data_IF_852410828724
#
_entry.id   IF_852410828724
#
_cell.length_a   1.000
_cell.length_b   1.000
_cell.length_c   1.000
_cell.angle_alpha   90.00
_cell.angle_beta   90.00
_cell.angle_gamma   90.00
#
_symmetry.space_group_name_H-M   'P 1'
#
loop_
_entity.id
_entity.type
_entity.pdbx_description
1 polymer ?
#
# COMPACT_ATOMS: atom_id res chain seq x y z
N UNK A 1 -27.38 22.79 63.77
CA UNK A 1 -27.29 21.89 63.40
C UNK A 1 -28.21 21.44 62.04
N UNK A 2 -27.68 21.50 60.93
CA UNK A 2 -28.49 20.47 59.99
C UNK A 2 -27.48 20.74 58.93
N UNK A 3 -26.70 19.58 58.36
CA UNK A 3 -26.05 19.83 57.05
C UNK A 3 -26.94 18.71 56.20
N UNK A 4 -26.78 19.52 54.57
CA UNK A 4 -27.15 18.82 53.78
C UNK A 4 -26.75 18.92 52.31
N UNK A 5 -25.85 18.31 51.94
CA UNK A 5 -25.38 18.18 50.39
C UNK A 5 -26.35 18.10 49.45
N UNK A 6 -25.84 18.71 48.52
CA UNK A 6 -26.78 18.21 46.78
C UNK A 6 -25.83 18.35 46.04
N UNK A 7 -25.52 17.41 45.67
CA UNK A 7 -24.79 16.96 44.97
C UNK A 7 -24.30 17.74 43.32
N UNK A 8 -23.29 17.91 42.28
CA UNK A 8 -23.27 18.02 41.17
C UNK A 8 -23.67 16.64 40.29
N UNK A 9 -24.36 17.00 39.36
CA UNK A 9 -24.20 15.70 37.81
C UNK A 9 -23.86 16.57 37.17
N UNK A 10 -22.30 16.23 36.97
CA UNK A 10 -22.25 16.03 35.32
C UNK A 10 -22.22 15.17 35.16
N UNK A 11 -23.03 15.41 33.76
CA UNK A 11 -23.02 14.32 32.51
C UNK A 11 -22.19 14.03 31.87
N UNK A 12 -21.54 13.52 32.20
CA UNK A 12 -20.14 12.61 31.61
C UNK A 12 -20.63 11.86 30.20
N UNK A 13 -20.87 12.20 29.46
CA UNK A 13 -20.86 12.09 27.82
C UNK A 13 -19.47 10.98 27.44
N UNK A 14 -19.69 9.47 28.30
CA UNK A 14 -18.73 8.49 28.24
C UNK A 14 -18.68 8.55 26.29
N UNK A 15 -17.67 8.77 25.49
CA UNK A 15 -18.22 8.55 24.18
C UNK A 15 -17.05 6.76 24.20
N UNK A 16 -17.83 5.90 23.86
CA UNK A 16 -17.46 4.59 23.59
C UNK A 16 -16.71 4.67 22.07
N UNK A 17 -15.66 5.38 22.19
CA UNK A 17 -14.71 5.03 20.74
C UNK A 17 -14.21 3.42 21.08
N UNK A 18 -15.20 2.60 20.24
CA UNK A 18 -14.88 1.19 19.94
C UNK A 18 -13.90 1.21 19.24
N UNK A 19 -12.29 0.51 19.69
CA UNK A 19 -10.83 0.91 19.05
C UNK A 19 -11.15 0.12 17.47
N UNK A 20 -10.89 0.84 17.05
CA UNK A 20 -11.02 0.08 15.45
C UNK A 20 -9.02 -0.58 15.38
N UNK A 21 -9.63 -2.00 15.23
CA UNK A 21 -8.31 -2.58 15.19
C UNK A 21 -8.12 -2.13 13.67
N UNK A 22 -6.92 -1.70 13.71
CA UNK A 22 -6.05 -1.22 12.54
C UNK A 22 -5.76 -2.92 11.87
N UNK A 23 -6.14 -3.47 10.95
CA UNK A 23 -5.36 -4.73 10.86
C UNK A 23 -4.07 -4.64 9.99
N UNK A 24 -3.26 -5.03 10.92
CA UNK A 24 -1.98 -4.84 10.19
C UNK A 24 -1.58 -5.82 9.39
N UNK A 25 -1.98 -5.48 7.86
CA UNK A 25 -1.02 -6.54 6.39
C UNK A 25 -0.06 -7.09 7.38
N UNK A 26 0.58 -8.28 7.13
CA UNK A 26 1.40 -8.92 6.42
C UNK A 26 2.11 -8.46 5.48
N UNK A 27 3.32 -7.69 5.60
CA UNK A 27 3.91 -7.35 4.84
C UNK A 27 5.49 -7.89 4.76
N UNK A 28 6.08 -8.37 3.73
CA UNK A 28 7.29 -9.57 3.54
C UNK A 28 8.46 -8.53 2.30
N UNK A 29 9.33 -8.67 2.15
CA UNK A 29 10.26 -8.07 1.09
C UNK A 29 10.39 -9.71 -0.24
N UNK A 30 10.36 -8.98 -1.10
CA UNK A 30 10.47 -9.69 -2.16
C UNK A 30 12.15 -9.75 -2.41
N UNK A 31 13.12 -10.57 -2.48
CA UNK A 31 14.33 -10.53 -2.25
C UNK A 31 14.88 -11.57 -3.43
N UNK A 32 14.01 -12.51 -3.96
CA UNK A 32 14.46 -13.52 -5.11
C UNK A 32 14.36 -12.84 -6.06
N UNK A 33 15.39 -13.26 -6.96
CA UNK A 33 15.62 -12.50 -8.09
C UNK A 33 14.69 -12.50 -9.52
N UNK A 34 14.33 -14.05 -9.23
CA UNK A 34 13.47 -14.40 -10.29
C UNK A 34 11.95 -13.95 -9.82
N UNK A 35 11.62 -14.20 -8.25
CA UNK A 35 10.74 -13.32 -8.41
C UNK A 35 10.69 -12.02 -8.22
N UNK A 36 11.36 -11.32 -8.06
CA UNK A 36 11.42 -9.73 -8.54
C UNK A 36 11.43 -9.29 -9.99
N UNK A 37 11.57 -10.54 -11.07
CA UNK A 37 11.85 -10.53 -12.39
C UNK A 37 10.27 -10.40 -12.80
N UNK A 38 9.37 -11.41 -11.95
CA UNK A 38 8.44 -12.14 -12.35
C UNK A 38 7.41 -10.60 -12.06
N UNK A 39 7.39 -10.37 -10.89
CA UNK A 39 6.01 -9.28 -10.78
C UNK A 39 6.84 -8.15 -11.61
N UNK A 40 8.51 -7.38 -11.59
CA UNK A 40 8.23 -6.32 -12.73
C UNK A 40 8.00 -6.85 -13.97
N UNK A 41 7.88 -7.81 -14.80
CA UNK A 41 7.08 -8.45 -15.98
C UNK A 41 5.55 -8.22 -15.98
N UNK A 42 4.74 -8.50 -14.82
CA UNK A 42 3.55 -8.19 -13.99
C UNK A 42 3.34 -6.72 -14.36
N UNK A 43 4.01 -5.99 -13.54
CA UNK A 43 3.95 -4.66 -13.96
C UNK A 43 4.20 -4.02 -14.95
N UNK A 44 5.17 -4.30 -15.95
CA UNK A 44 5.13 -3.27 -17.03
C UNK A 44 4.22 -4.31 -18.20
N UNK A 45 3.44 -5.11 -17.59
CA UNK A 45 2.24 -5.89 -18.74
C UNK A 45 1.18 -4.62 -18.80
N UNK A 46 0.88 -4.83 -17.10
CA UNK A 46 -0.20 -3.94 -16.48
C UNK A 46 0.04 -2.46 -17.54
N UNK A 47 0.92 -2.02 -17.42
CA UNK A 47 1.68 -0.57 -18.07
C UNK A 47 1.02 -0.67 -19.70
N UNK A 48 1.78 -1.95 -19.95
CA UNK A 48 1.39 -1.46 -21.19
C UNK A 48 0.37 -2.15 -21.64
N UNK A 49 -1.12 -2.63 -20.91
CA UNK A 49 -2.43 -2.40 -21.15
C UNK A 49 -3.16 -0.60 -21.33
N UNK A 50 -2.22 -0.21 -20.59
CA UNK A 50 -2.16 1.47 -20.50
C UNK A 50 -1.63 2.30 -21.39
N UNK A 51 -1.24 1.53 -22.19
CA UNK A 51 -0.57 1.65 -23.68
C UNK A 51 1.09 2.64 -23.28
N UNK A 52 1.61 2.06 -21.75
CA UNK A 52 2.67 2.78 -21.32
C UNK A 52 3.73 1.89 -21.94
N UNK A 53 4.01 1.93 -23.01
CA UNK A 53 5.43 0.87 -22.88
C UNK A 53 6.50 0.84 -22.33
N UNK A 54 6.78 0.41 -21.08
CA UNK A 54 8.30 0.65 -20.62
C UNK A 54 8.93 -0.24 -19.93
N UNK A 55 10.09 -0.35 -19.51
CA UNK A 55 11.03 -1.61 -18.90
C UNK A 55 10.95 -0.86 -17.14
N UNK A 56 10.97 -1.97 -16.80
CA UNK A 56 11.22 -1.88 -15.13
C UNK A 56 12.15 -2.26 -14.59
N UNK A 57 13.28 -1.36 -13.70
CA UNK A 57 14.30 -1.67 -12.72
C UNK A 57 13.77 -1.62 -11.51
N UNK A 58 13.57 -2.57 -10.69
CA UNK A 58 12.51 -2.38 -9.50
C UNK A 58 13.42 -2.38 -8.40
N UNK A 59 13.70 -1.31 -7.76
CA UNK A 59 15.01 -1.59 -6.33
C UNK A 59 14.44 -1.64 -5.42
N UNK A 60 13.04 -1.69 -4.95
CA UNK A 60 12.28 -2.53 -3.96
C UNK A 60 11.03 -3.42 -4.41
N UNK A 61 10.66 -4.45 -3.45
CA UNK A 61 9.80 -4.88 -3.92
C UNK A 61 9.11 -5.79 -2.21
N UNK A 62 7.79 -5.79 -2.25
CA UNK A 62 7.03 -5.83 -1.32
C UNK A 62 5.93 -6.96 -1.69
N UNK A 63 5.25 -8.33 -1.24
CA UNK A 63 4.53 -8.53 -1.19
C UNK A 63 3.43 -7.93 0.00
N UNK A 64 2.05 -8.00 -0.03
CA UNK A 64 1.02 -7.82 0.78
C UNK A 64 0.68 -8.67 1.01
N UNK A 65 -0.19 -9.42 1.67
CA UNK A 65 -1.08 -10.71 2.24
C UNK A 65 -2.33 -10.21 2.72
N UNK A 66 -3.33 -10.45 2.53
CA UNK A 66 -4.91 -10.13 3.02
C UNK A 66 -5.14 -11.51 3.55
N UNK A 67 -6.01 -11.71 4.75
CA UNK A 67 -6.93 -12.77 5.63
C UNK A 67 -7.43 -13.45 4.21
N UNK A 68 -7.76 -13.45 3.15
CA UNK A 68 -7.68 -14.35 1.80
C UNK A 68 -6.67 -15.54 1.82
N UNK A 69 -5.49 -14.79 1.84
CA UNK A 69 -4.03 -15.33 1.23
C UNK A 69 -3.84 -14.97 0.05
N UNK A 70 -4.44 -14.30 -0.60
CA UNK A 70 -3.59 -13.62 -1.59
C UNK A 70 -3.10 -12.52 -1.63
N UNK A 71 -2.18 -12.24 -2.34
CA UNK A 71 -1.25 -11.41 -2.56
C UNK A 71 -1.37 -10.01 -3.33
N UNK A 72 -0.95 -9.05 -2.35
CA UNK A 72 -0.78 -7.50 -3.68
C UNK A 72 0.29 -7.30 -3.72
N UNK A 73 1.12 -6.58 -3.99
CA UNK A 73 2.29 -6.43 -5.05
C UNK A 73 2.61 -4.99 -4.98
N UNK A 74 3.90 -4.42 -4.39
CA UNK A 74 3.85 -3.03 -4.57
C UNK A 74 5.78 -2.96 -4.75
N UNK A 75 5.88 -1.94 -5.77
CA UNK A 75 7.11 -1.77 -5.92
C UNK A 75 7.52 -0.19 -5.91
N UNK A 76 8.94 -0.04 -5.90
CA UNK A 76 9.59 1.32 -6.54
C UNK A 76 10.55 0.71 -7.63
N UNK A 77 10.27 1.41 -8.69
CA UNK A 77 11.04 0.84 -10.00
C UNK A 77 11.16 2.56 -10.81
N UNK A 78 12.58 2.13 -10.91
CA UNK A 78 13.37 3.09 -12.27
C UNK A 78 12.09 2.75 -13.46
N UNK A 79 11.38 3.90 -14.20
CA UNK A 79 10.53 3.39 -15.60
C UNK A 79 11.79 3.80 -16.55
N UNK A 80 11.50 3.09 -17.35
CA UNK A 80 12.38 3.55 -18.82
C UNK A 80 11.57 3.49 -19.94
N UNK A 81 11.57 4.37 -20.33
CA UNK A 81 10.39 4.61 -21.54
C UNK A 81 11.26 5.23 -22.79
N UNK A 82 11.58 4.51 -24.34
CA UNK A 82 12.46 5.13 -25.12
C UNK A 82 12.27 6.64 -25.23
N UNK A 83 13.19 7.49 -25.62
CA UNK A 83 13.30 8.89 -25.86
C UNK A 83 13.09 9.63 -24.18
N UNK A 84 12.53 9.31 -23.09
CA UNK A 84 12.10 9.84 -21.70
C UNK A 84 13.16 9.42 -21.19
N UNK A 85 13.36 10.63 -19.90
CA UNK A 85 14.55 10.40 -18.64
C UNK A 85 14.17 9.71 -18.10
N UNK A 86 14.92 8.41 -17.59
CA UNK A 86 14.26 7.60 -16.57
C UNK A 86 13.64 8.02 -15.44
N UNK A 87 12.61 7.52 -14.89
CA UNK A 87 11.69 8.27 -13.86
C UNK A 87 11.06 7.14 -12.63
N UNK A 88 11.97 7.48 -11.79
CA UNK A 88 11.65 6.53 -10.27
C UNK A 88 10.06 6.58 -10.23
N UNK A 89 9.61 5.71 -10.11
CA UNK A 89 7.64 5.18 -9.55
C UNK A 89 7.52 4.37 -8.45
N UNK A 90 6.04 4.73 -7.81
CA UNK A 90 5.91 3.98 -7.20
C UNK A 90 4.86 3.32 -7.07
N UNK A 91 4.57 2.19 -7.49
CA UNK A 91 3.57 1.41 -8.02
C UNK A 91 2.85 0.36 -6.95
N UNK A 92 1.81 -0.03 -6.84
CA UNK A 92 0.96 -1.56 -6.82
C UNK A 92 -0.37 -2.10 -7.86
N UNK A 93 -0.57 -3.55 -7.52
CA UNK A 93 -1.31 -4.32 -8.25
C UNK A 93 -1.70 -5.56 -7.21
N UNK A 94 -2.93 -4.96 -7.14
CA UNK A 94 -3.76 -6.13 -6.89
C UNK A 94 -4.63 -7.07 -7.72
N UNK A 95 -3.45 -8.08 -7.95
CA UNK A 95 -4.26 -9.37 -9.37
C UNK A 95 -5.25 -9.78 -9.18
N UNK A 96 -6.56 -9.93 -7.98
CA UNK A 96 -7.38 -10.21 -8.10
C UNK A 96 -8.53 -9.79 -8.53
N UNK A 97 -8.24 -8.20 -8.25
CA UNK A 97 -9.40 -7.46 -8.25
C UNK A 97 -8.84 -6.44 -10.10
N UNK A 98 -7.69 -6.97 -10.35
CA UNK A 98 -6.93 -5.77 -11.76
C UNK A 98 -6.84 -4.68 -11.36
N UNK A 99 -6.58 -3.97 -10.19
CA UNK A 99 -6.03 -2.65 -9.56
C UNK A 99 -4.79 -2.51 -10.07
N UNK A 100 -4.35 -1.14 -10.33
CA UNK A 100 -3.07 -0.97 -10.46
C UNK A 100 -3.14 0.22 -10.43
N UNK A 101 -2.38 1.00 -9.08
CA UNK A 101 -2.25 2.05 -8.82
C UNK A 101 -0.66 2.66 -8.98
N UNK A 102 -0.20 4.21 -9.89
CA UNK A 102 1.10 4.56 -9.69
C UNK A 102 1.05 5.98 -9.08
N UNK A 103 2.22 6.30 -8.54
CA UNK A 103 2.79 7.53 -7.50
C UNK A 103 4.23 8.13 -8.74
N UNK A 104 4.19 9.14 -9.55
CA UNK A 104 5.21 9.73 -10.16
C UNK A 104 5.96 10.15 -8.95
N UNK A 105 5.61 11.29 -8.72
CA UNK A 105 6.14 11.99 -7.82
C UNK A 105 5.75 11.95 -6.30
N UNK A 106 6.90 12.92 -5.59
CA UNK A 106 5.95 12.91 -3.99
C UNK A 106 5.82 11.89 -3.26
N UNK A 107 6.94 10.91 -3.47
CA UNK A 107 7.01 9.54 -2.48
C UNK A 107 8.21 9.53 -1.84
N UNK A 108 8.65 8.95 -1.06
CA UNK A 108 10.32 8.78 -0.38
C UNK A 108 10.55 7.12 -0.82
N UNK A 109 11.74 7.00 -1.30
CA UNK A 109 11.91 5.75 -1.89
C UNK A 109 12.32 4.58 -0.29
N UNK A 110 11.38 4.22 0.38
CA UNK A 110 11.54 3.63 1.53
C UNK A 110 10.07 2.25 1.75
N UNK A 111 10.85 1.15 2.49
CA UNK A 111 9.56 0.49 2.77
C UNK A 111 8.06 0.58 3.23
N UNK A 112 8.91 1.47 4.15
CA UNK A 112 7.25 1.79 5.12
C UNK A 112 6.21 2.77 4.51
N UNK A 113 6.93 3.95 3.31
CA UNK A 113 6.02 4.67 2.97
C UNK A 113 5.28 3.48 1.72
N UNK A 114 6.27 2.39 1.25
CA UNK A 114 5.54 1.69 -0.11
C UNK A 114 4.94 0.63 0.70
N UNK A 115 5.34 0.28 1.71
CA UNK A 115 3.78 -0.79 2.25
C UNK A 115 2.70 0.18 2.81
N UNK A 116 2.76 1.37 3.41
CA UNK A 116 1.35 2.19 3.36
C UNK A 116 1.04 2.35 2.10
N UNK A 117 1.44 3.08 0.86
CA UNK A 117 0.61 3.38 -0.46
C UNK A 117 -0.13 1.93 -1.20
N UNK A 118 0.85 0.91 -0.80
CA UNK A 118 0.09 -0.69 -0.95
C UNK A 118 -1.08 -0.99 -0.26
N UNK A 119 -1.12 -0.77 0.66
CA UNK A 119 -2.52 -0.89 1.71
C UNK A 119 -3.45 -0.07 1.37
N UNK A 120 -3.29 1.74 1.03
CA UNK A 120 -4.24 2.29 0.77
C UNK A 120 -4.90 1.97 -0.58
N UNK A 121 -3.78 1.63 -1.70
CA UNK A 121 -4.03 1.49 -2.86
C UNK A 121 -4.51 0.33 -3.16
N UNK A 122 -4.12 -0.56 -2.94
CA UNK A 122 -4.14 -2.19 -3.69
C UNK A 122 -4.02 -3.08 -2.40
N UNK A 123 -5.12 -2.91 -1.48
CA UNK A 123 -5.59 -3.75 -0.34
C UNK A 123 -5.58 -4.91 -1.10
N UNK A 124 -5.24 -6.02 -0.41
CA UNK A 124 -5.30 -7.19 -1.08
C UNK A 124 -7.07 -7.87 -1.05
N UNK A 125 -7.22 -8.28 -1.93
CA UNK A 125 -8.74 -9.02 -1.81
C UNK A 125 -10.04 -7.91 -2.01
N UNK A 126 -9.43 -6.42 -2.21
CA UNK A 126 -10.27 -5.73 -2.42
C UNK A 126 -10.85 -4.52 -1.54
#
# INVERSE_FOLDING_TARGET
MYFQLGGLITASLIFLTAPVTAETLKVRDITNKQEISERAADFENDLNQLGIAAKLKCNLLIGSQGESGHESFGAICDMNISGKTPTSIMLCNDMMIGKLTIKAFGFSENKNELAAFTEMNCRPGG
#
